data_IF_291109113381
#
_entry.id   IF_291109113381
#
_cell.length_a   1.000
_cell.length_b   1.000
_cell.length_c   1.000
_cell.angle_alpha   90.00
_cell.angle_beta   90.00
_cell.angle_gamma   90.00
#
_symmetry.space_group_name_H-M   'P 1'
#
loop_
_entity.id
_entity.type
_entity.pdbx_description
1 polymer ?
#
# COMPACT_ATOMS: atom_id res chain seq x y z
N UNK A 1 -13.57 -18.18 -37.31
CA UNK A 1 -12.47 -18.75 -36.33
C UNK A 1 -11.89 -17.30 -35.58
N UNK A 2 -13.35 -17.10 -34.28
CA UNK A 2 -12.89 -15.94 -33.61
C UNK A 2 -11.45 -15.87 -32.82
N UNK A 3 -10.50 -15.15 -33.06
CA UNK A 3 -9.75 -14.27 -32.32
C UNK A 3 -9.29 -13.11 -31.66
N UNK A 4 -10.75 -12.26 -31.75
CA UNK A 4 -10.31 -10.78 -31.20
C UNK A 4 -9.64 -11.02 -29.79
N UNK A 5 -8.14 -10.60 -29.37
CA UNK A 5 -7.74 -11.24 -28.45
C UNK A 5 -7.60 -9.22 -27.90
N UNK A 6 -8.74 -9.71 -26.89
CA UNK A 6 -8.73 -8.35 -25.93
C UNK A 6 -8.16 -7.59 -25.73
N UNK A 7 -9.14 -6.45 -25.90
CA UNK A 7 -8.99 -5.42 -25.88
C UNK A 7 -9.02 -4.85 -24.45
N UNK A 8 -7.68 -4.25 -24.42
CA UNK A 8 -6.95 -4.01 -22.86
C UNK A 8 -7.97 -2.44 -22.47
N UNK A 9 -9.68 -2.90 -22.22
CA UNK A 9 -10.24 -1.89 -21.11
C UNK A 9 -10.21 -2.69 -19.83
N UNK A 10 -9.40 -2.55 -19.42
CA UNK A 10 -9.50 -2.90 -17.77
C UNK A 10 -10.13 -2.21 -17.21
N UNK A 11 -11.32 -2.29 -17.68
CA UNK A 11 -12.30 -1.48 -16.28
C UNK A 11 -12.34 -2.28 -15.19
N UNK A 12 -11.60 -2.13 -14.38
CA UNK A 12 -11.49 -2.76 -13.30
C UNK A 12 -12.78 -3.26 -12.58
N UNK A 13 -12.45 -4.59 -11.95
CA UNK A 13 -13.70 -5.03 -11.86
C UNK A 13 -13.65 -5.15 -10.15
N UNK A 14 -14.86 -4.50 -9.68
CA UNK A 14 -15.21 -4.49 -8.77
C UNK A 14 -14.99 -5.38 -7.44
N UNK A 15 -15.45 -6.62 -7.87
CA UNK A 15 -14.84 -8.00 -7.54
C UNK A 15 -13.25 -8.26 -7.79
N UNK A 16 -12.74 -7.96 -8.74
CA UNK A 16 -11.10 -8.20 -8.48
C UNK A 16 -10.05 -6.95 -7.81
N UNK A 17 -10.89 -5.99 -7.33
CA UNK A 17 -10.36 -5.02 -6.49
C UNK A 17 -11.08 -5.31 -4.92
N UNK A 18 -12.32 -6.35 -4.90
CA UNK A 18 -11.95 -6.52 -3.23
C UNK A 18 -11.37 -7.43 -3.42
N UNK A 19 -11.56 -8.52 -4.21
CA UNK A 19 -10.51 -9.76 -3.63
C UNK A 19 -9.16 -9.35 -3.27
N UNK A 20 -8.15 -8.55 -3.84
CA UNK A 20 -6.71 -7.65 -3.76
C UNK A 20 -7.04 -7.05 -2.53
N UNK A 21 -8.15 -6.42 -2.06
CA UNK A 21 -8.31 -5.72 -0.82
C UNK A 21 -8.27 -6.33 -0.07
N UNK A 22 -8.15 -7.88 0.02
CA UNK A 22 -8.47 -9.20 1.33
C UNK A 22 -6.85 -9.87 0.92
N UNK A 23 -6.32 -9.50 -0.08
CA UNK A 23 -4.27 -10.46 -0.09
C UNK A 23 -3.65 -9.46 0.85
N UNK A 24 -4.08 -8.02 0.07
CA UNK A 24 -2.67 -7.00 1.11
C UNK A 24 -3.28 -7.04 2.31
N UNK A 25 -1.85 -6.70 3.22
CA UNK A 25 -1.53 -5.80 4.22
C UNK A 25 -2.03 -4.48 4.23
N UNK A 26 -2.98 -4.70 5.16
CA UNK A 26 -3.87 -2.95 5.39
C UNK A 26 -3.14 -2.52 6.53
N UNK A 27 -2.39 -3.35 7.54
CA UNK A 27 -1.62 -2.67 9.03
C UNK A 27 -0.05 -3.33 8.80
N UNK A 28 1.25 -2.42 9.49
CA UNK A 28 2.27 -2.21 9.11
C UNK A 28 2.37 -3.68 10.25
N UNK A 29 1.56 -4.46 10.96
CA UNK A 29 1.82 -5.68 11.65
C UNK A 29 1.03 -6.78 10.65
N UNK A 30 0.36 -6.26 9.90
CA UNK A 30 0.15 -7.38 8.46
C UNK A 30 1.56 -7.68 7.65
N UNK A 31 2.19 -6.67 7.42
CA UNK A 31 3.33 -6.80 6.35
C UNK A 31 4.47 -7.51 7.10
N UNK A 32 4.12 -8.65 6.26
CA UNK A 32 5.38 -9.38 6.31
C UNK A 32 6.95 -9.24 5.83
N UNK A 33 7.52 -9.73 7.02
CA UNK A 33 9.43 -9.29 7.01
C UNK A 33 9.36 -7.64 7.18
N UNK A 34 10.39 -7.18 6.80
CA UNK A 34 10.91 -6.02 6.66
C UNK A 34 11.49 -5.50 8.53
N UNK A 35 11.59 -6.15 9.35
CA UNK A 35 11.20 -5.44 10.58
C UNK A 35 12.08 -3.92 11.04
N UNK A 36 13.44 -3.83 10.48
CA UNK A 36 13.95 -2.81 10.71
C UNK A 36 13.39 -1.49 9.81
N UNK A 37 12.84 -1.74 8.55
CA UNK A 37 11.83 -0.87 7.91
C UNK A 37 10.30 -0.29 8.36
N UNK A 38 9.77 -1.49 9.32
CA UNK A 38 8.57 -1.69 10.18
C UNK A 38 8.95 -0.71 10.97
N UNK A 39 10.00 -0.74 12.14
CA UNK A 39 9.85 0.28 13.10
C UNK A 39 10.72 1.44 13.42
N UNK A 40 11.17 2.09 12.09
CA UNK A 40 11.58 3.41 11.43
C UNK A 40 10.06 3.85 10.86
N UNK A 41 9.26 3.01 10.21
CA UNK A 41 7.75 3.43 10.21
C UNK A 41 6.91 3.71 11.17
N UNK A 42 7.20 3.14 12.43
CA UNK A 42 6.11 3.40 13.24
C UNK A 42 6.74 4.28 14.19
N UNK A 43 7.82 4.57 14.73
CA UNK A 43 8.45 5.75 14.94
C UNK A 43 7.83 6.91 14.50
N UNK A 44 7.91 6.95 12.68
CA UNK A 44 8.03 8.38 12.45
C UNK A 44 6.34 8.36 12.23
N UNK A 45 5.64 7.42 12.04
CA UNK A 45 4.19 7.80 11.54
C UNK A 45 3.59 8.14 13.04
N UNK A 46 3.60 7.32 13.86
CA UNK A 46 3.37 7.84 15.77
C UNK A 46 3.74 9.36 16.21
N UNK A 47 4.72 9.40 15.54
CA UNK A 47 4.95 10.86 15.84
C UNK A 47 4.63 11.97 15.00
N UNK A 48 4.54 11.85 13.90
CA UNK A 48 3.17 12.87 13.20
C UNK A 48 1.86 12.51 13.89
N UNK A 49 1.50 11.34 13.67
CA UNK A 49 -0.16 11.31 14.80
C UNK A 49 -0.15 11.86 15.86
N UNK A 50 0.81 11.71 17.00
CA UNK A 50 1.38 12.44 18.25
C UNK A 50 1.09 14.27 18.13
N UNK A 51 1.48 14.67 17.08
CA UNK A 51 1.67 15.83 16.84
C UNK A 51 0.74 16.41 16.21
N UNK A 52 -0.38 15.77 15.35
CA UNK A 52 -1.76 16.01 15.00
C UNK A 52 -1.12 17.03 13.30
N UNK A 53 -0.02 16.20 12.67
CA UNK A 53 0.06 16.57 11.39
C UNK A 53 0.64 15.55 10.68
N UNK A 54 0.85 15.70 9.74
CA UNK A 54 1.02 14.84 8.33
C UNK A 54 2.05 14.45 8.68
N UNK A 55 1.98 13.30 8.27
CA UNK A 55 3.59 12.26 8.03
C UNK A 55 4.53 13.28 7.17
N UNK A 56 5.90 12.77 7.19
CA UNK A 56 7.18 13.39 6.43
C UNK A 56 6.61 12.32 4.84
N UNK A 57 7.67 13.09 4.14
CA UNK A 57 7.81 12.56 2.96
C UNK A 57 8.39 11.10 2.85
N UNK A 58 8.29 10.21 2.09
CA UNK A 58 8.14 8.87 1.97
C UNK A 58 9.10 8.39 0.33
N UNK A 59 10.49 7.79 0.17
CA UNK A 59 10.74 7.47 -0.97
C UNK A 59 10.97 5.94 -0.96
N UNK A 60 10.14 5.49 -1.60
CA UNK A 60 10.45 3.89 -1.50
C UNK A 60 11.13 3.60 -2.61
N UNK A 61 12.34 2.77 -2.73
CA UNK A 61 12.92 2.27 -3.64
C UNK A 61 13.32 0.96 -3.31
N UNK A 62 13.32 -0.04 -4.68
CA UNK A 62 13.94 -1.42 -4.24
C UNK A 62 13.36 -2.35 -5.45
N UNK A 63 14.19 -3.38 -5.52
CA UNK A 63 13.46 -4.36 -6.61
C UNK A 63 12.15 -4.53 -6.96
N UNK A 64 11.28 -4.86 -7.67
CA UNK A 64 10.08 -5.36 -8.21
C UNK A 64 9.42 -6.14 -7.32
N UNK A 65 8.57 -6.00 -6.44
CA UNK A 65 7.94 -7.63 -5.84
C UNK A 65 8.06 -7.24 -4.56
N UNK A 66 8.87 -5.74 -3.84
CA UNK A 66 8.99 -5.66 -2.33
C UNK A 66 8.06 -5.29 -1.69
N UNK A 67 6.68 -5.07 -2.18
CA UNK A 67 5.47 -4.49 -1.64
C UNK A 67 5.30 -3.28 -1.04
N UNK A 68 6.44 -1.96 -2.08
CA UNK A 68 6.24 -0.75 -2.08
C UNK A 68 4.86 0.11 -2.17
N UNK A 69 4.18 -0.36 -3.12
CA UNK A 69 2.73 -0.01 -3.66
C UNK A 69 2.14 0.04 -2.00
N UNK A 70 2.08 -1.44 -1.81
CA UNK A 70 1.17 -1.93 -0.43
C UNK A 70 1.65 -1.32 0.83
N UNK A 71 2.65 -0.86 1.05
CA UNK A 71 4.04 0.24 2.03
C UNK A 71 3.36 1.63 1.79
N UNK A 72 2.89 1.96 0.65
CA UNK A 72 2.11 3.30 0.50
C UNK A 72 1.09 3.23 1.29
N UNK A 73 0.19 2.33 0.44
CA UNK A 73 -1.23 2.17 0.90
C UNK A 73 -1.12 2.38 2.53
N UNK A 74 -0.16 1.07 3.65
CA UNK A 74 -0.51 1.22 4.76
C UNK A 74 -0.27 2.40 5.16
N UNK A 75 0.89 3.23 4.93
CA UNK A 75 1.08 4.73 5.51
C UNK A 75 -0.02 5.27 4.92
N UNK A 76 -0.32 5.60 4.21
CA UNK A 76 -2.12 6.08 4.04
C UNK A 76 -2.96 5.85 4.45
N UNK A 77 -3.29 4.58 5.41
CA UNK A 77 -4.59 3.72 6.24
C UNK A 77 -4.11 4.00 7.32
N UNK A 78 -2.90 3.79 8.16
CA UNK A 78 -2.12 4.77 9.37
C UNK A 78 -2.49 6.14 9.72
N UNK A 79 -2.36 6.94 8.76
CA UNK A 79 -2.25 8.08 8.36
C UNK A 79 -3.96 9.37 8.82
N UNK A 80 -4.88 7.34 7.78
CA UNK A 80 -6.39 7.93 7.99
C UNK A 80 -6.32 9.00 6.47
N UNK A 81 -5.27 9.02 5.34
CA UNK A 81 -5.36 9.21 4.65
C UNK A 81 -5.59 8.88 3.49
N UNK A 82 -6.02 9.27 1.98
CA UNK A 82 -6.63 8.56 0.65
C UNK A 82 -5.60 8.23 0.07
N UNK A 83 -4.98 7.28 -0.70
CA UNK A 83 -3.96 7.03 -1.59
C UNK A 83 -4.68 6.08 -2.84
N UNK A 84 -5.01 6.77 -3.59
CA UNK A 84 -5.52 6.25 -5.01
C UNK A 84 -4.48 5.75 -5.91
#
# INVERSE_FOLDING_TARGET
MREELLSADRASDPEEEVVEGGLRPRSLDEFVGQAELKGHLRVMLEAARRRGQAADHFLFAGPPGLGKTTLAHIVATEMQAEFT
#
